data_IF_809301137606
#
_entry.id   IF_809301137606
#
_cell.length_a   1.000
_cell.length_b   1.000
_cell.length_c   1.000
_cell.angle_alpha   90.00
_cell.angle_beta   90.00
_cell.angle_gamma   90.00
#
_symmetry.space_group_name_H-M   'P 1'
#
loop_
_entity.id
_entity.type
_entity.pdbx_description
1 polymer ?
#
# COMPACT_ATOMS: atom_id res chain seq x y z
N UNK A 1 7.01 -12.13 23.31
CA UNK A 1 7.90 -11.05 23.02
C UNK A 1 7.04 -9.52 23.53
N UNK A 2 7.57 -8.70 24.24
CA UNK A 2 7.09 -7.23 24.04
C UNK A 2 8.27 -6.71 23.27
N UNK A 3 7.02 -5.72 22.32
CA UNK A 3 7.26 -5.40 20.90
C UNK A 3 7.14 -3.38 21.05
N UNK A 4 7.72 -2.74 20.76
CA UNK A 4 7.51 -1.62 20.76
C UNK A 4 7.62 -1.04 18.91
N UNK A 5 6.04 -0.82 18.73
CA UNK A 5 5.76 -0.26 17.44
C UNK A 5 5.80 1.08 17.14
N UNK A 6 6.76 1.50 16.17
CA UNK A 6 6.32 2.49 15.72
C UNK A 6 5.88 3.29 14.27
N UNK A 7 4.89 3.92 14.59
CA UNK A 7 4.52 4.21 12.72
C UNK A 7 3.22 5.49 13.07
N UNK A 8 3.42 6.40 12.11
CA UNK A 8 2.86 7.63 12.51
C UNK A 8 1.51 7.52 12.56
N UNK A 9 1.00 6.87 11.82
CA UNK A 9 -0.65 6.59 11.57
C UNK A 9 -0.72 5.43 11.98
N UNK A 10 -2.61 5.22 12.84
CA UNK A 10 -2.81 4.06 13.60
C UNK A 10 -4.05 4.17 13.76
N UNK A 11 -5.24 3.05 14.14
CA UNK A 11 -6.07 3.07 14.09
C UNK A 11 -7.08 4.16 14.94
N UNK A 12 -8.07 5.03 14.57
CA UNK A 12 -9.23 4.62 13.54
C UNK A 12 -8.86 4.68 11.67
N UNK A 13 -7.23 5.49 11.62
CA UNK A 13 -6.74 5.57 10.18
C UNK A 13 -6.66 4.09 9.72
N UNK A 14 -6.95 4.06 8.49
CA UNK A 14 -7.57 3.01 7.00
C UNK A 14 -5.77 2.76 6.99
N UNK A 15 -4.54 2.15 8.32
CA UNK A 15 -3.70 1.36 8.01
C UNK A 15 -3.41 0.17 8.48
N UNK A 16 -2.75 -0.86 7.65
CA UNK A 16 -2.94 -2.17 7.94
C UNK A 16 -2.11 -2.63 9.18
N UNK A 17 -1.47 -1.28 9.50
CA UNK A 17 -0.60 -1.56 10.92
C UNK A 17 -1.38 -2.02 12.27
N UNK A 18 -2.68 -1.54 12.60
CA UNK A 18 -3.51 -2.04 13.60
C UNK A 18 -4.14 -3.12 13.63
N UNK A 19 -4.28 -4.41 12.44
CA UNK A 19 -4.55 -5.34 11.66
C UNK A 19 -3.38 -6.32 12.58
N UNK A 20 -2.10 -5.92 12.32
CA UNK A 20 -0.88 -6.47 12.76
C UNK A 20 -0.50 -6.32 14.23
N UNK A 21 -0.93 -5.54 14.53
CA UNK A 21 -0.73 -5.17 15.92
C UNK A 21 -1.21 -5.79 16.95
N UNK A 22 -2.36 -6.10 16.20
CA UNK A 22 -3.57 -7.32 16.87
C UNK A 22 -3.28 -8.35 16.62
N UNK A 23 -3.29 -8.64 15.58
CA UNK A 23 -2.65 -10.56 15.05
C UNK A 23 -1.40 -10.61 15.94
N UNK A 24 -0.04 -9.48 16.58
CA UNK A 24 0.81 -9.90 17.06
C UNK A 24 0.19 -10.21 19.17
N UNK A 25 -0.74 -9.52 19.48
CA UNK A 25 -1.14 -10.07 20.59
C UNK A 25 -2.42 -10.90 20.62
N UNK A 26 -2.71 -11.47 19.15
CA UNK A 26 -3.78 -12.29 19.39
C UNK A 26 -2.63 -13.85 19.78
N UNK A 27 -1.00 -13.94 18.84
CA UNK A 27 -0.30 -14.78 18.80
C UNK A 27 0.21 -14.48 20.23
N UNK A 28 -0.13 -13.99 21.33
CA UNK A 28 0.72 -14.03 22.52
C UNK A 28 1.84 -12.62 23.05
N UNK A 29 2.04 -11.59 22.07
CA UNK A 29 2.99 -10.84 22.51
C UNK A 29 2.36 -9.86 23.11
N UNK A 30 3.11 -8.59 23.69
CA UNK A 30 2.94 -7.75 24.32
C UNK A 30 3.24 -6.70 23.61
N UNK A 31 2.26 -5.64 23.22
CA UNK A 31 2.27 -4.63 22.09
C UNK A 31 2.00 -3.44 22.63
N UNK A 32 3.10 -2.46 22.40
CA UNK A 32 2.75 -0.99 22.62
C UNK A 32 3.18 0.01 21.40
N UNK A 33 2.19 0.28 21.00
CA UNK A 33 2.47 1.55 19.69
C UNK A 33 2.55 3.10 19.87
N UNK A 34 3.89 3.87 19.38
CA UNK A 34 3.82 5.07 19.43
C UNK A 34 3.52 5.86 17.85
N UNK A 35 2.33 6.56 17.76
CA UNK A 35 1.75 6.83 16.93
C UNK A 35 1.14 8.46 17.20
N UNK A 36 0.67 9.30 16.24
CA UNK A 36 0.40 10.35 16.02
C UNK A 36 -1.17 10.44 16.38
N UNK A 37 -2.08 11.94 16.99
CA UNK A 37 -3.17 11.60 17.16
C UNK A 37 -3.99 11.44 15.24
N UNK A 38 -4.78 11.00 15.09
CA UNK A 38 -5.40 10.92 14.13
C UNK A 38 -5.95 11.79 12.97
N UNK A 39 -5.17 11.95 11.92
CA UNK A 39 -5.75 13.08 11.05
C UNK A 39 -5.58 12.76 9.57
N UNK A 40 -5.21 11.49 9.29
CA UNK A 40 -5.20 11.01 7.52
C UNK A 40 -6.37 10.57 7.28
N UNK A 41 -7.43 10.95 6.50
CA UNK A 41 -6.96 11.83 5.43
C UNK A 41 -7.23 13.33 5.05
N UNK A 42 -8.22 13.33 5.99
CA UNK A 42 -8.27 14.47 6.24
C UNK A 42 -7.74 15.80 6.45
N UNK A 43 -6.54 15.55 7.10
CA UNK A 43 -5.63 17.05 7.46
C UNK A 43 -5.73 17.73 8.50
N UNK A 44 -7.47 17.48 9.38
CA UNK A 44 -7.42 17.76 10.24
C UNK A 44 -7.63 16.42 11.63
N UNK A 45 -6.92 16.90 12.91
CA UNK A 45 -7.70 15.87 13.96
C UNK A 45 -9.02 15.45 13.97
N UNK A 46 -9.05 14.04 14.11
CA UNK A 46 -10.40 13.66 14.00
C UNK A 46 -11.05 13.89 14.97
N UNK A 47 -12.56 14.26 14.95
CA UNK A 47 -13.39 14.54 16.17
C UNK A 47 -13.25 13.14 16.88
N UNK A 48 -13.44 14.04 18.55
CA UNK A 48 -13.53 13.18 19.78
C UNK A 48 -12.35 12.76 19.80
N UNK A 49 -10.44 13.60 19.53
CA UNK A 49 -9.44 13.51 19.44
C UNK A 49 -8.81 14.91 19.91
N UNK A 50 -8.38 15.19 21.48
CA UNK A 50 -7.73 16.10 21.78
C UNK A 50 -6.36 16.20 21.64
N UNK A 51 -6.13 16.79 20.37
CA UNK A 51 -4.07 17.10 20.60
C UNK A 51 -3.34 17.76 21.84
N UNK A 52 -2.99 16.65 22.05
CA UNK A 52 -1.96 17.14 23.17
C UNK A 52 -0.70 16.19 23.35
N UNK A 53 0.16 16.62 23.95
CA UNK A 53 1.76 16.58 24.61
C UNK A 53 1.55 14.63 24.54
N UNK A 54 0.76 14.04 24.82
CA UNK A 54 0.76 12.50 24.86
C UNK A 54 -0.85 12.03 25.62
N UNK A 55 -1.20 11.14 24.58
CA UNK A 55 -2.35 10.10 25.36
C UNK A 55 -1.57 8.31 25.88
N UNK A 56 -2.37 8.20 26.20
CA UNK A 56 -2.46 6.62 26.49
C UNK A 56 -3.95 5.74 26.10
N UNK A 57 -3.68 5.14 25.53
CA UNK A 57 -5.67 4.61 25.63
C UNK A 57 -5.03 2.99 25.37
N UNK A 58 -5.82 2.02 25.20
CA UNK A 58 -5.88 0.52 24.76
C UNK A 58 -7.24 0.30 24.18
N UNK A 59 -6.42 -0.41 22.62
CA UNK A 59 -7.01 -0.62 21.82
C UNK A 59 -6.86 -2.13 21.38
N UNK A 60 -8.18 -3.19 21.16
CA UNK A 60 -7.87 -4.56 21.18
C UNK A 60 -6.67 -5.42 21.51
N UNK A 61 -6.66 -4.84 23.01
CA UNK A 61 -5.05 -5.69 23.66
C UNK A 61 -3.74 -4.78 23.68
N UNK A 62 -3.72 -3.69 22.56
CA UNK A 62 -2.85 -3.18 22.17
C UNK A 62 -2.42 -1.50 22.70
N UNK A 63 -1.45 -1.81 23.10
CA UNK A 63 -1.12 -0.41 24.25
C UNK A 63 -0.98 0.59 23.25
N UNK A 64 -1.44 1.98 23.06
CA UNK A 64 -1.45 2.99 22.29
C UNK A 64 -1.19 4.32 23.00
N UNK A 65 0.59 4.64 22.51
CA UNK A 65 0.74 6.04 22.72
C UNK A 65 0.92 6.93 21.77
N UNK A 66 -0.33 7.79 22.04
CA UNK A 66 -0.30 8.92 21.00
C UNK A 66 0.71 10.19 21.25
N UNK A 67 0.75 10.84 19.92
CA UNK A 67 1.94 11.85 20.92
C UNK A 67 1.31 12.98 20.04
N UNK A 68 1.97 14.22 20.38
CA UNK A 68 1.43 15.58 19.91
C UNK A 68 1.44 15.57 17.90
N UNK A 69 1.10 16.04 17.37
CA UNK A 69 1.11 16.08 15.98
C UNK A 69 0.30 17.47 15.41
N UNK A 70 0.93 17.77 14.19
CA UNK A 70 0.93 18.58 13.68
C UNK A 70 -0.44 18.17 12.52
N UNK A 71 -1.62 18.68 11.86
CA UNK A 71 -2.62 18.21 11.05
C UNK A 71 -1.73 18.19 9.85
N UNK A 72 -2.30 16.96 8.85
CA UNK A 72 -1.23 17.07 7.54
C UNK A 72 -2.29 18.44 6.30
N UNK A 73 -2.76 19.15 6.75
CA UNK A 73 -3.69 19.92 5.77
C UNK A 73 -2.86 20.19 4.31
N UNK A 74 -3.86 20.59 3.63
CA UNK A 74 -3.20 20.98 2.05
C UNK A 74 -1.74 22.09 2.21
N UNK A 75 -1.25 21.79 1.10
CA UNK A 75 -0.02 22.43 1.07
C UNK A 75 1.55 21.79 1.83
N UNK A 76 2.24 21.80 1.16
CA UNK A 76 4.22 21.77 1.36
C UNK A 76 4.34 22.04 2.53
N UNK A 77 4.01 23.21 3.12
CA UNK A 77 4.83 23.62 4.58
C UNK A 77 4.08 22.93 5.56
N UNK A 78 2.63 22.66 5.57
CA UNK A 78 1.89 21.46 6.54
C UNK A 78 2.44 20.10 6.57
N UNK A 79 2.81 19.63 5.08
CA UNK A 79 2.97 17.66 5.10
C UNK A 79 4.59 17.96 5.57
N UNK A 80 5.44 19.07 5.62
CA UNK A 80 6.42 19.30 6.62
C UNK A 80 6.78 19.09 7.60
N UNK A 81 5.32 19.99 8.20
CA UNK A 81 5.47 19.94 9.70
C UNK A 81 5.04 19.04 10.41
N UNK A 82 3.84 18.55 9.46
CA UNK A 82 3.28 17.19 10.57
C UNK A 82 4.47 16.04 10.45
N UNK A 83 5.45 16.02 9.57
CA UNK A 83 6.46 15.03 9.49
C UNK A 83 7.16 15.27 10.39
N UNK A 84 7.98 16.19 10.89
CA UNK A 84 8.80 16.64 11.52
C UNK A 84 8.24 16.72 13.54
N UNK A 85 6.83 16.94 13.07
CA UNK A 85 6.19 17.09 14.06
C UNK A 85 6.14 15.84 14.74
N UNK A 86 5.71 14.61 14.31
CA UNK A 86 5.97 13.45 14.63
C UNK A 86 7.10 12.63 15.30
N UNK A 87 8.23 13.07 14.69
CA UNK A 87 9.34 12.60 14.23
C UNK A 87 10.18 13.44 15.80
N UNK A 88 10.21 14.47 15.82
CA UNK A 88 10.43 15.08 17.42
C UNK A 88 9.38 14.54 18.69
N UNK A 89 8.35 14.33 18.33
CA UNK A 89 7.38 14.03 19.75
C UNK A 89 7.58 12.81 20.04
N UNK A 90 7.44 11.88 19.20
CA UNK A 90 7.49 10.31 19.35
C UNK A 90 9.20 10.45 19.75
N UNK A 91 10.02 11.14 19.27
CA UNK A 91 11.46 10.83 19.77
C UNK A 91 11.72 11.49 21.16
N UNK A 92 11.16 12.53 21.39
CA UNK A 92 10.91 13.13 22.72
C UNK A 92 10.17 12.30 23.87
N UNK A 93 9.51 11.69 23.33
CA UNK A 93 8.60 10.71 24.37
C UNK A 93 9.06 9.47 24.70
N UNK A 94 9.91 8.78 23.80
CA UNK A 94 10.91 7.22 24.16
C UNK A 94 11.70 7.40 24.85
N UNK A 95 12.08 9.01 25.58
CA UNK A 95 12.87 9.12 26.87
C UNK A 95 12.40 8.71 27.61
N UNK A 96 10.47 8.84 28.00
CA UNK A 96 9.43 8.60 28.66
C UNK A 96 9.28 6.97 29.10
N UNK A 97 9.87 6.57 28.07
CA UNK A 97 9.55 4.96 27.94
C UNK A 97 10.29 4.36 29.36
N UNK A 98 9.60 3.44 30.19
CA UNK A 98 10.80 2.94 31.11
C UNK A 98 10.88 1.32 31.05
N UNK A 99 9.71 0.77 30.21
CA UNK A 99 9.45 -0.36 30.19
C UNK A 99 10.54 -0.63 29.28
N UNK A 100 10.87 -2.24 29.08
CA UNK A 100 12.15 -2.96 28.30
C UNK A 100 11.37 -3.80 27.64
N UNK A 101 11.82 -3.28 26.19
CA UNK A 101 11.10 -4.18 24.72
C UNK A 101 12.12 -4.73 24.21
N UNK A 102 11.85 -6.13 23.62
CA UNK A 102 12.54 -7.23 23.47
C UNK A 102 12.95 -6.72 21.90
N UNK A 103 12.14 -6.00 20.85
CA UNK A 103 12.42 -5.56 19.33
C UNK A 103 11.64 -4.38 19.46
N UNK A 104 12.31 -3.34 18.58
CA UNK A 104 11.61 -2.93 17.81
C UNK A 104 11.01 -2.91 16.26
N UNK A 105 9.83 -2.42 15.91
CA UNK A 105 9.55 -2.76 14.55
C UNK A 105 8.85 -1.22 14.01
N UNK A 106 9.47 -0.95 13.06
CA UNK A 106 8.84 0.65 12.78
C UNK A 106 8.36 -0.02 11.30
N UNK A 107 7.17 0.27 11.27
CA UNK A 107 5.99 0.53 10.27
C UNK A 107 6.34 1.37 9.52
N UNK A 108 7.25 1.30 8.57
CA UNK A 108 7.39 2.98 7.84
C UNK A 108 6.64 3.17 6.83
N UNK A 109 5.95 4.04 6.49
CA UNK A 109 5.04 4.77 5.39
C UNK A 109 5.79 5.88 5.20
N UNK A 110 5.22 6.77 4.83
CA UNK A 110 5.87 8.68 4.34
C UNK A 110 5.40 9.39 5.24
N UNK A 111 6.94 9.61 6.02
CA UNK A 111 7.74 10.19 5.96
C UNK A 111 8.97 9.04 6.41
N UNK A 112 10.44 8.63 6.08
CA UNK A 112 11.15 8.10 6.78
C UNK A 112 11.53 8.43 7.60
N UNK A 113 11.60 9.76 8.42
CA UNK A 113 11.67 10.30 9.54
C UNK A 113 10.83 10.02 10.51
N UNK A 114 9.88 9.18 10.39
CA UNK A 114 9.24 8.46 11.57
C UNK A 114 9.86 7.38 11.95
N UNK A 115 10.72 6.91 11.99
CA UNK A 115 11.59 5.65 12.16
C UNK A 115 13.07 6.21 12.80
N UNK A 116 12.90 7.53 13.47
CA UNK A 116 13.77 8.06 14.24
C UNK A 116 13.54 7.74 15.71
N UNK A 117 12.38 7.83 16.25
CA UNK A 117 11.64 7.30 17.69
C UNK A 117 12.35 5.68 17.75
N UNK A 118 12.21 4.86 16.84
CA UNK A 118 12.78 3.86 17.03
C UNK A 118 13.95 3.55 16.43
N UNK A 119 14.35 4.39 15.99
CA UNK A 119 16.15 4.42 15.93
C UNK A 119 16.81 4.70 17.14
N UNK A 120 16.08 5.54 17.90
CA UNK A 120 16.56 6.37 19.31
C UNK A 120 16.36 5.25 20.33
N UNK A 121 15.03 4.06 20.43
CA UNK A 121 14.89 3.35 21.50
C UNK A 121 15.78 2.03 21.26
N UNK A 122 16.61 1.99 20.06
CA UNK A 122 17.61 1.22 19.87
C UNK A 122 18.79 1.39 19.87
N UNK A 123 18.95 2.60 20.44
CA UNK A 123 20.70 3.42 20.78
C UNK A 123 20.59 3.55 22.52
N UNK A 124 19.60 3.47 22.96
CA UNK A 124 19.09 3.97 24.49
C UNK A 124 19.66 2.79 24.99
N UNK A 125 18.78 1.59 24.49
CA UNK A 125 18.22 0.28 25.20
C UNK A 125 18.97 -0.62 24.86
N UNK A 126 20.20 -0.47 23.43
CA UNK A 126 21.10 -1.37 23.09
C UNK A 126 19.87 -2.57 22.34
N UNK A 127 18.72 -2.36 21.53
CA UNK A 127 18.03 -3.21 20.93
C UNK A 127 18.31 -3.06 19.51
N UNK A 128 17.45 -4.19 18.76
CA UNK A 128 17.40 -4.28 17.74
C UNK A 128 16.13 -3.55 17.01
N UNK A 129 16.40 -3.16 15.76
CA UNK A 129 15.16 -2.70 14.98
C UNK A 129 14.83 -2.90 13.51
N UNK A 130 13.56 -3.90 13.49
CA UNK A 130 13.24 -4.36 12.08
C UNK A 130 12.42 -2.88 11.30
N UNK A 131 12.73 -2.78 10.33
CA UNK A 131 12.23 -1.25 9.82
C UNK A 131 11.25 -2.34 8.28
N UNK A 132 10.26 -2.14 8.14
CA UNK A 132 8.90 -2.40 7.34
C UNK A 132 9.10 -1.25 6.59
N UNK A 133 9.69 -1.25 5.19
CA UNK A 133 9.27 -0.29 4.09
C UNK A 133 8.14 -0.39 3.06
N UNK A 134 7.43 0.63 3.08
CA UNK A 134 5.75 0.68 2.56
C UNK A 134 6.20 2.14 1.51
N UNK A 135 7.22 2.53 1.70
CA UNK A 135 7.10 3.68 0.76
C UNK A 135 8.78 3.91 0.79
N UNK A 136 9.28 4.69 -0.69
CA UNK A 136 10.80 4.41 -0.85
C UNK A 136 10.49 5.76 -0.52
N UNK A 137 11.68 6.32 0.49
CA UNK A 137 12.56 8.07 0.35
C UNK A 137 14.01 8.09 0.17
N UNK A 138 13.74 9.30 -0.50
CA UNK A 138 13.44 10.31 -1.08
C UNK A 138 12.32 10.11 -1.98
N UNK A 139 12.48 8.97 -3.12
CA UNK A 139 11.53 8.99 -3.98
C UNK A 139 10.20 9.68 -4.57
N UNK A 140 9.34 8.89 -2.96
CA UNK A 140 8.03 9.24 -3.19
C UNK A 140 7.73 10.55 -3.16
N UNK A 141 9.03 11.91 -3.05
CA UNK A 141 8.37 13.08 -2.94
C UNK A 141 8.56 13.98 -4.55
N UNK A 142 9.05 13.16 -5.33
CA UNK A 142 8.69 13.48 -7.04
C UNK A 142 7.35 13.24 -7.23
N UNK A 143 6.79 12.44 -7.01
CA UNK A 143 5.06 12.55 -6.80
C UNK A 143 4.34 14.01 -6.21
N UNK A 144 5.22 14.58 -5.11
CA UNK A 144 4.87 15.75 -4.55
C UNK A 144 5.41 16.52 -5.13
N UNK A 145 6.34 17.00 -6.22
CA UNK A 145 6.73 17.42 -7.19
C UNK A 145 8.39 18.12 -7.32
N UNK A 146 8.81 17.39 -6.28
CA UNK A 146 10.29 17.27 -5.44
C UNK A 146 11.01 16.85 -7.01
N UNK A 147 12.20 18.10 -7.61
CA UNK A 147 13.00 17.41 -8.65
C UNK A 147 13.99 16.51 -8.15
N UNK A 148 14.14 15.50 -8.77
CA UNK A 148 15.08 14.27 -8.28
C UNK A 148 16.56 14.95 -8.54
N UNK A 149 17.59 15.29 -7.55
CA UNK A 149 18.81 15.66 -7.72
C UNK A 149 18.74 17.33 -6.76
N UNK A 150 17.72 17.82 -6.78
CA UNK A 150 17.43 18.95 -5.74
C UNK A 150 18.07 18.92 -4.78
N UNK A 151 18.32 20.22 -4.49
CA UNK A 151 18.82 20.58 -2.64
C UNK A 151 17.75 19.64 -1.43
N UNK A 152 16.81 19.77 -1.87
CA UNK A 152 15.51 18.85 -0.82
C UNK A 152 15.86 17.84 -1.30
N UNK A 153 15.81 17.21 -2.20
CA UNK A 153 15.81 15.97 -2.71
C UNK A 153 17.00 15.17 -1.95
N UNK A 154 18.61 15.88 -2.07
CA UNK A 154 19.49 15.31 -1.86
C UNK A 154 19.74 15.39 -0.57
N UNK A 155 19.08 16.33 0.62
CA UNK A 155 19.06 16.37 2.06
C UNK A 155 18.28 15.21 2.24
N UNK A 156 17.28 14.82 2.08
CA UNK A 156 16.29 13.65 2.14
C UNK A 156 16.93 11.99 1.55
N UNK A 157 18.03 12.56 0.82
CA UNK A 157 18.15 11.05 0.19
C UNK A 157 19.65 10.60 1.92
N UNK A 158 20.16 12.33 1.91
CA UNK A 158 21.37 11.49 3.00
C UNK A 158 20.63 11.35 4.42
N UNK A 159 19.37 11.75 4.70
CA UNK A 159 18.53 11.23 5.92
C UNK A 159 17.94 9.74 5.77
N UNK A 160 17.57 9.53 4.32
CA UNK A 160 17.16 8.31 3.93
C UNK A 160 17.99 6.86 4.50
N UNK A 161 19.29 7.38 3.79
CA UNK A 161 20.42 6.88 3.56
C UNK A 161 20.93 6.40 5.37
N UNK A 162 20.92 7.82 6.04
CA UNK A 162 21.56 7.28 7.69
C UNK A 162 20.32 6.39 8.01
N UNK A 163 18.94 6.49 7.97
CA UNK A 163 17.85 5.88 8.72
C UNK A 163 17.98 4.44 8.24
N UNK A 164 18.31 3.91 6.97
CA UNK A 164 18.34 2.37 6.15
C UNK A 164 19.64 1.93 7.20
N UNK A 165 20.60 2.59 6.60
CA UNK A 165 21.54 1.95 7.63
C UNK A 165 21.65 1.65 9.05
N UNK A 166 21.06 2.39 9.20
CA UNK A 166 21.02 2.09 11.05
C UNK A 166 20.08 0.97 11.82
N UNK A 167 19.81 0.30 10.46
CA UNK A 167 18.20 -0.34 10.98
C UNK A 167 19.12 -2.00 10.98
N UNK A 168 18.72 -3.05 11.80
CA UNK A 168 19.13 -4.24 11.57
C UNK A 168 18.55 -5.15 10.71
N UNK A 169 17.63 -4.67 10.59
CA UNK A 169 16.99 -5.61 9.03
C UNK A 169 15.95 -4.43 8.94
N UNK A 170 15.79 -4.90 7.40
CA UNK A 170 15.16 -4.41 6.17
C UNK A 170 14.11 -5.22 5.98
N UNK A 171 12.39 -5.15 6.21
CA UNK A 171 11.64 -6.04 5.33
C UNK A 171 10.76 -4.77 4.45
N UNK A 172 10.65 -4.89 3.24
CA UNK A 172 9.84 -4.24 1.61
C UNK A 172 8.87 -4.91 1.30
N UNK A 173 8.08 -4.31 1.11
CA UNK A 173 6.43 -4.68 0.46
C UNK A 173 6.70 -4.98 -0.97
N UNK A 174 7.73 -4.43 -1.52
CA UNK A 174 8.12 -4.89 -3.01
C UNK A 174 9.67 -5.97 -3.10
N UNK A 175 9.17 -6.10 -4.26
CA UNK A 175 10.78 -6.59 -4.57
C UNK A 175 11.84 -6.07 -5.05
N UNK A 176 11.06 -5.18 -5.48
CA UNK A 176 12.10 -3.83 -6.41
C UNK A 176 12.37 -2.97 -5.52
N UNK A 177 11.91 -2.56 -4.39
CA UNK A 177 12.24 -2.12 -3.40
C UNK A 177 13.57 -2.25 -2.83
N UNK A 178 13.36 -4.02 -2.70
CA UNK A 178 15.01 -4.46 -2.08
C UNK A 178 16.12 -3.81 -3.03
N UNK A 179 15.88 -4.06 -4.36
CA UNK A 179 17.29 -3.74 -5.13
C UNK A 179 17.45 -2.22 -5.12
N UNK A 180 16.07 -1.18 -5.15
CA UNK A 180 15.88 0.15 -5.27
C UNK A 180 17.24 0.65 -3.78
N UNK A 181 16.81 -0.24 -2.57
CA UNK A 181 17.89 0.08 -1.56
C UNK A 181 19.21 0.03 -1.78
N UNK A 182 19.38 -1.39 -2.11
CA UNK A 182 20.77 -1.81 -2.02
C UNK A 182 21.56 -0.83 -3.28
N UNK A 183 20.98 -0.59 -4.64
CA UNK A 183 21.75 -0.03 -5.80
C UNK A 183 21.72 1.71 -4.98
N UNK A 184 20.70 2.18 -4.60
CA UNK A 184 21.05 3.26 -4.06
C UNK A 184 21.36 3.65 -2.71
N UNK A 185 21.49 3.14 -1.36
CA UNK A 185 21.59 3.38 -0.47
C UNK A 185 22.95 2.32 -0.25
N UNK A 186 23.65 1.51 -0.97
CA UNK A 186 24.61 0.43 -0.62
C UNK A 186 23.90 -0.24 0.89
N UNK A 187 22.81 -0.67 1.09
CA UNK A 187 22.44 -1.94 1.72
C UNK A 187 22.88 -3.21 1.54
N UNK A 188 23.96 -3.74 2.34
CA UNK A 188 24.87 -4.83 2.13
C UNK A 188 23.94 -6.39 2.54
N UNK A 189 22.94 -5.91 3.73
CA UNK A 189 22.26 -6.97 4.32
C UNK A 189 21.21 -7.58 3.41
N UNK A 190 20.69 -8.79 4.59
CA UNK A 190 19.56 -9.45 3.61
C UNK A 190 18.37 -8.07 3.99
N UNK A 191 17.66 -8.36 2.94
CA UNK A 191 16.17 -7.45 2.70
C UNK A 191 15.45 -8.32 2.51
N UNK A 192 14.45 -8.52 3.74
CA UNK A 192 13.41 -9.62 3.36
C UNK A 192 12.26 -9.01 2.78
N UNK A 193 11.44 -9.84 1.58
CA UNK A 193 10.62 -9.41 1.03
C UNK A 193 9.14 -9.74 1.76
N UNK A 194 8.48 -8.79 2.36
CA UNK A 194 7.13 -9.22 3.27
C UNK A 194 6.23 -8.08 2.56
N UNK A 195 5.23 -8.54 1.22
CA UNK A 195 3.87 -7.96 0.90
C UNK A 195 2.93 -8.09 1.31
N UNK A 196 2.60 -7.28 1.44
CA UNK A 196 0.52 -6.84 2.58
C UNK A 196 0.21 -7.78 1.86
N UNK A 197 -1.22 -8.37 2.69
CA UNK A 197 -2.09 -9.16 2.77
C UNK A 197 -3.42 -8.28 2.68
N UNK A 198 -4.61 -9.05 1.69
CA UNK A 198 -6.22 -8.59 1.70
C UNK A 198 -7.07 -8.85 3.09
N UNK A 199 -7.94 -8.17 2.91
CA UNK A 199 -8.55 -8.22 3.77
C UNK A 199 -9.32 -9.31 3.99
N UNK A 200 -10.24 -10.03 5.16
CA UNK A 200 -10.37 -11.22 5.59
C UNK A 200 -12.39 -11.46 4.53
N UNK A 201 -12.31 -10.51 4.51
CA UNK A 201 -13.88 -10.28 3.67
C UNK A 201 -13.52 -10.65 1.87
N UNK A 202 -12.39 -10.39 1.56
CA UNK A 202 -12.50 -11.04 0.26
C UNK A 202 -11.90 -12.48 0.44
N UNK A 203 -13.18 -13.05 -0.30
CA UNK A 203 -12.65 -14.70 -0.65
C UNK A 203 -12.75 -15.04 -2.01
N UNK A 204 -12.60 -16.17 -2.54
CA UNK A 204 -12.98 -16.53 -4.02
C UNK A 204 -14.11 -16.74 -4.34
N UNK A 205 -15.05 -16.43 -5.64
CA UNK A 205 -16.05 -16.86 -5.59
C UNK A 205 -16.08 -17.71 -6.93
N UNK A 206 -16.64 -18.57 -7.19
CA UNK A 206 -17.13 -19.48 -8.93
C UNK A 206 -17.59 -18.41 -9.32
N UNK A 207 -16.66 -18.65 -10.77
CA UNK A 207 -16.68 -17.46 -12.31
C UNK A 207 -18.26 -18.22 -12.49
N UNK A 208 -19.17 -17.30 -12.90
CA UNK A 208 -19.78 -17.13 -13.61
C UNK A 208 -19.93 -16.91 -14.91
N UNK A 209 -20.15 -17.39 -16.16
CA UNK A 209 -20.42 -16.94 -17.26
C UNK A 209 -21.34 -15.72 -17.75
N UNK A 210 -21.29 -14.87 -18.46
CA UNK A 210 -22.39 -13.91 -18.91
C UNK A 210 -22.11 -13.63 -19.80
N UNK A 211 -23.21 -13.16 -20.60
CA UNK A 211 -23.53 -12.91 -21.77
C UNK A 211 -22.51 -11.28 -22.36
N UNK A 212 -22.27 -10.58 -21.21
CA UNK A 212 -21.78 -8.82 -21.02
C UNK A 212 -20.61 -9.26 -19.88
N UNK A 213 -19.57 -9.30 -20.61
CA UNK A 213 -18.53 -9.27 -19.41
C UNK A 213 -17.65 -8.70 -19.01
N UNK A 214 -18.11 -8.45 -17.44
CA UNK A 214 -18.00 -6.90 -16.42
C UNK A 214 -16.38 -7.25 -16.07
N UNK A 215 -16.01 -6.30 -16.83
CA UNK A 215 -14.26 -5.37 -16.23
C UNK A 215 -14.11 -4.72 -15.16
N UNK A 216 -13.77 -4.74 -14.42
CA UNK A 216 -13.98 -3.72 -12.89
C UNK A 216 -12.54 -3.19 -12.35
N UNK A 217 -12.56 -2.09 -12.61
CA UNK A 217 -11.34 -0.92 -11.42
C UNK A 217 -11.86 -0.43 -10.23
N UNK A 218 -11.15 -0.76 -9.42
CA UNK A 218 -11.47 -0.58 -7.97
C UNK A 218 -10.39 -0.04 -7.27
N UNK A 219 -10.48 1.32 -6.94
CA UNK A 219 -9.44 2.37 -6.04
C UNK A 219 -9.73 3.20 -6.14
N UNK A 220 -8.94 4.45 -5.89
CA UNK A 220 -8.70 6.15 -5.88
C UNK A 220 -8.72 6.15 -7.75
N UNK A 221 -9.31 7.06 -8.10
CA UNK A 221 -9.57 7.25 -9.53
C UNK A 221 -8.32 8.70 -9.49
N UNK A 222 -6.62 8.69 -9.11
CA UNK A 222 -5.99 9.85 -9.19
C UNK A 222 -5.08 9.53 -10.51
N UNK A 223 -4.10 10.94 -10.59
CA UNK A 223 -3.12 11.04 -11.51
C UNK A 223 -2.46 9.58 -12.13
N UNK A 224 -1.89 8.64 -10.47
CA UNK A 224 -1.03 7.91 -10.77
C UNK A 224 -1.55 6.32 -11.42
N UNK A 225 -3.35 6.08 -11.28
CA UNK A 225 -3.92 5.34 -11.64
C UNK A 225 -3.99 5.28 -13.29
N UNK A 226 -3.77 6.23 -14.16
CA UNK A 226 -3.64 5.82 -15.46
C UNK A 226 -5.21 5.67 -16.09
N UNK A 227 -6.64 6.08 -15.24
CA UNK A 227 -7.49 5.47 -15.59
C UNK A 227 -8.20 5.51 -17.21
N UNK A 228 -7.82 6.37 -17.52
CA UNK A 228 -7.91 7.36 -19.19
C UNK A 228 -7.34 5.98 -20.14
N UNK A 229 -6.62 5.67 -19.59
CA UNK A 229 -5.70 4.02 -20.39
C UNK A 229 -7.15 2.80 -20.50
N UNK A 230 -7.98 3.01 -19.52
CA UNK A 230 -9.04 1.79 -19.30
C UNK A 230 -10.15 2.59 -20.19
N UNK A 231 -10.30 4.31 -19.92
CA UNK A 231 -11.01 4.51 -21.12
C UNK A 231 -10.92 4.70 -22.58
N UNK A 232 -9.71 4.74 -22.96
CA UNK A 232 -9.05 4.44 -24.25
C UNK A 232 -8.82 2.84 -24.95
N UNK A 233 -8.90 1.94 -23.98
CA UNK A 233 -8.88 0.56 -24.47
C UNK A 233 -10.23 0.59 -24.57
N UNK A 234 -11.42 0.51 -24.06
CA UNK A 234 -12.42 0.57 -23.57
C UNK A 234 -13.27 1.31 -25.38
N UNK A 235 -12.77 2.27 -25.78
CA UNK A 235 -13.16 2.65 -27.31
C UNK A 235 -13.18 1.65 -27.92
N UNK A 236 -11.89 1.14 -28.31
CA UNK A 236 -11.06 -0.24 -29.05
C UNK A 236 -12.10 -1.16 -29.09
N UNK A 237 -12.74 -1.73 -28.13
CA UNK A 237 -13.83 -2.75 -27.57
C UNK A 237 -15.45 -2.39 -27.28
N UNK A 238 -15.33 -1.37 -28.11
CA UNK A 238 -17.22 -0.53 -27.97
C UNK A 238 -18.07 -1.71 -28.66
N UNK A 239 -17.72 -2.41 -29.88
CA UNK A 239 -18.35 -3.50 -30.62
C UNK A 239 -18.12 -4.77 -30.01
N UNK A 240 -17.67 -4.70 -28.70
CA UNK A 240 -17.60 -6.05 -27.95
C UNK A 240 -18.52 -6.38 -26.80
N UNK A 241 -18.89 -7.59 -26.60
CA UNK A 241 -19.46 -7.77 -25.51
C UNK A 241 -18.74 -7.66 -23.64
N UNK A 242 -18.60 -6.41 -23.81
CA UNK A 242 -17.37 -6.24 -22.66
C UNK A 242 -18.30 -4.74 -21.73
N UNK A 243 -18.45 -5.07 -20.61
CA UNK A 243 -18.56 -3.29 -19.65
C UNK A 243 -17.12 -2.82 -19.03
N UNK A 244 -16.69 -2.09 -19.34
CA UNK A 244 -15.92 -1.15 -17.59
C UNK A 244 -16.58 -0.83 -16.59
N UNK A 245 -16.44 -1.23 -15.85
CA UNK A 245 -17.02 -0.57 -14.54
C UNK A 245 -15.91 0.12 -13.37
N UNK A 246 -15.95 1.43 -13.07
CA UNK A 246 -15.36 2.09 -12.69
C UNK A 246 -15.92 2.47 -11.19
N UNK A 247 -15.14 1.58 -9.88
CA UNK A 247 -15.58 1.97 -8.96
C UNK A 247 -14.39 2.47 -7.88
N UNK A 248 -14.72 3.79 -6.86
CA UNK A 248 -14.01 4.36 -6.33
C UNK A 248 -14.35 6.17 -6.86
N UNK A 249 -13.03 7.00 -6.23
CA UNK A 249 -13.49 8.25 -6.37
C UNK A 249 -11.97 8.98 -6.78
N UNK A 250 -11.56 10.03 -6.84
CA UNK A 250 -10.55 10.73 -6.76
C UNK A 250 -10.17 12.01 -7.32
N UNK A 251 -9.40 12.75 -7.77
CA UNK A 251 -8.96 14.26 -8.38
C UNK A 251 -8.82 13.91 -10.11
N UNK A 252 -9.24 12.67 -10.69
CA UNK A 252 -9.42 12.67 -12.18
C UNK A 252 -10.93 12.39 -12.62
N UNK A 253 -11.61 11.68 -11.62
CA UNK A 253 -12.86 11.62 -11.83
C UNK A 253 -13.78 11.89 -12.87
N UNK A 254 -13.93 13.53 -12.81
CA UNK A 254 -14.65 14.26 -13.97
C UNK A 254 -13.82 14.38 -14.92
N UNK A 255 -12.68 14.44 -15.34
CA UNK A 255 -11.63 14.05 -16.48
C UNK A 255 -12.07 13.31 -17.35
N UNK A 256 -12.27 11.67 -16.79
CA UNK A 256 -12.47 10.65 -17.04
C UNK A 256 -14.35 10.45 -17.22
N UNK A 257 -14.70 11.02 -16.85
CA UNK A 257 -16.24 11.19 -16.92
C UNK A 257 -16.29 12.11 -18.51
N UNK A 258 -15.53 13.27 -18.70
CA UNK A 258 -15.64 14.07 -19.77
C UNK A 258 -14.93 13.32 -21.05
N UNK A 259 -14.10 12.39 -20.73
CA UNK A 259 -13.48 11.66 -21.63
C UNK A 259 -14.58 10.80 -22.09
N UNK A 260 -15.30 10.01 -21.36
CA UNK A 260 -16.21 9.05 -21.78
C UNK A 260 -17.51 9.47 -22.42
N UNK A 261 -17.91 10.97 -22.38
CA UNK A 261 -18.97 11.22 -23.17
C UNK A 261 -18.31 11.96 -24.23
N UNK A 262 -17.01 12.69 -24.35
CA UNK A 262 -16.39 13.07 -25.66
C UNK A 262 -16.36 11.86 -27.00
N UNK A 263 -15.82 10.48 -26.46
CA UNK A 263 -15.58 9.25 -26.67
C UNK A 263 -17.13 8.32 -27.42
N UNK A 264 -18.30 9.14 -26.90
CA UNK A 264 -19.59 8.74 -26.71
C UNK A 264 -19.63 7.22 -26.37
N UNK A 265 -19.15 7.19 -25.60
CA UNK A 265 -18.86 5.65 -24.72
C UNK A 265 -20.34 5.30 -23.86
N UNK A 266 -20.94 3.72 -24.23
CA UNK A 266 -21.81 3.19 -23.65
C UNK A 266 -21.29 2.04 -22.91
N UNK A 267 -20.39 1.81 -22.60
CA UNK A 267 -19.84 0.33 -22.46
C UNK A 267 -18.44 0.70 -21.12
N UNK A 268 -18.56 1.84 -20.54
CA UNK A 268 -17.86 2.07 -19.03
C UNK A 268 -18.75 3.24 -18.43
N UNK A 269 -18.97 2.51 -16.83
CA UNK A 269 -19.73 3.06 -16.05
C UNK A 269 -19.17 3.44 -14.35
N UNK A 270 -19.32 4.10 -14.24
CA UNK A 270 -18.91 4.85 -12.94
C UNK A 270 -19.73 4.40 -12.15
N UNK A 271 -19.50 3.95 -11.01
CA UNK A 271 -20.41 3.24 -9.85
C UNK A 271 -20.01 4.29 -8.23
N UNK A 272 -19.12 5.51 -8.61
CA UNK A 272 -18.65 6.23 -7.33
C UNK A 272 -17.85 5.39 -6.06
N UNK A 273 -17.23 5.99 -5.11
CA UNK A 273 -17.40 5.44 -3.91
C UNK A 273 -18.47 4.44 -3.38
N UNK A 274 -17.21 3.35 -2.66
CA UNK A 274 -18.15 1.94 -2.41
C UNK A 274 -17.81 1.58 -1.43
N UNK A 275 -18.46 1.86 0.13
CA UNK A 275 -17.90 1.11 1.09
C UNK A 275 -17.40 -0.44 0.89
N UNK A 276 -15.97 -0.90 1.64
CA UNK A 276 -15.60 -2.09 1.80
C UNK A 276 -16.33 -3.35 1.77
N UNK A 277 -17.44 -2.93 2.85
CA UNK A 277 -18.51 -4.47 2.84
C UNK A 277 -19.53 -4.46 1.46
N UNK A 278 -19.44 -3.91 0.09
CA UNK A 278 -19.92 -3.76 -0.98
C UNK A 278 -18.87 -4.26 -1.80
N UNK A 279 -17.48 -4.63 -1.79
CA UNK A 279 -16.80 -4.78 -2.34
C UNK A 279 -16.66 -6.22 -2.53
N UNK A 280 -17.07 -7.16 -1.82
CA UNK A 280 -17.01 -8.52 -2.28
C UNK A 280 -17.71 -9.19 -3.33
N UNK A 281 -19.17 -8.29 -3.29
CA UNK A 281 -20.48 -8.65 -4.15
C UNK A 281 -20.17 -7.68 -5.78
N UNK A 282 -19.51 -6.71 -5.45
CA UNK A 282 -18.83 -6.24 -6.95
C UNK A 282 -17.22 -7.21 -7.39
N UNK A 283 -16.57 -7.89 -6.86
CA UNK A 283 -15.80 -8.68 -6.95
C UNK A 283 -16.26 -9.64 -7.68
N UNK A 284 -17.48 -10.80 -7.32
CA UNK A 284 -18.04 -11.88 -7.64
C UNK A 284 -18.29 -11.60 -8.94
N UNK A 285 -19.33 -10.09 -9.40
CA UNK A 285 -20.20 -9.60 -10.68
C UNK A 285 -19.08 -9.50 -11.38
N UNK A 286 -17.44 -9.52 -11.29
CA UNK A 286 -16.60 -9.53 -12.00
C UNK A 286 -15.76 -10.41 -12.73
N UNK A 287 -15.60 -10.27 -14.28
CA UNK A 287 -15.05 -11.52 -14.59
C UNK A 287 -13.29 -11.32 -14.58
N UNK A 288 -12.93 -9.54 -14.50
CA UNK A 288 -11.74 -9.96 -14.36
C UNK A 288 -11.61 -8.33 -13.56
N UNK A 289 -10.21 -7.83 -12.62
CA UNK A 289 -9.93 -6.88 -12.13
C UNK A 289 -9.26 -6.42 -13.25
N UNK A 290 -9.19 -4.20 -12.92
CA UNK A 290 -8.12 -3.67 -13.92
C UNK A 290 -7.22 -3.25 -13.28
N UNK A 291 -6.08 -2.93 -13.47
CA UNK A 291 -4.87 -2.27 -12.68
C UNK A 291 -4.01 -1.84 -13.78
N UNK A 292 -4.04 -0.56 -13.39
CA UNK A 292 -3.01 0.59 -14.30
C UNK A 292 -2.77 1.16 -13.27
N UNK A 293 -1.33 1.70 -13.93
CA UNK A 293 -0.42 2.89 -13.45
C UNK A 293 0.03 3.80 -14.70
N UNK A 294 0.76 4.98 -14.09
CA UNK A 294 1.34 5.38 -15.07
C UNK A 294 2.97 5.34 -15.28
N UNK A 295 3.67 5.28 -16.44
CA UNK A 295 4.96 5.11 -16.57
C UNK A 295 5.54 5.90 -15.96
N UNK A 296 5.54 5.85 -14.89
CA UNK A 296 6.88 6.23 -13.77
C UNK A 296 7.60 5.09 -13.02
N UNK A 297 8.92 5.40 -13.28
CA UNK A 297 10.01 4.23 -12.69
C UNK A 297 9.82 4.32 -11.03
N UNK A 298 9.22 5.48 -10.44
CA UNK A 298 9.01 5.27 -8.88
C UNK A 298 7.71 4.36 -8.65
N UNK A 299 6.86 4.50 -9.39
CA UNK A 299 5.28 3.70 -9.60
C UNK A 299 5.15 2.92 -9.70
N UNK A 300 6.40 1.96 -10.74
CA UNK A 300 6.72 0.80 -10.98
C UNK A 300 6.94 -0.56 -10.54
N UNK A 301 8.29 0.38 -9.21
CA UNK A 301 8.51 -0.59 -8.18
C UNK A 301 7.46 -0.87 -6.99
N UNK A 302 5.84 -0.12 -7.55
CA UNK A 302 5.10 -0.73 -5.82
C UNK A 302 4.24 -1.81 -6.16
N UNK A 303 4.22 -2.52 -4.92
CA UNK A 303 3.10 -3.65 -5.52
C UNK A 303 1.52 -3.01 -4.93
N UNK A 304 0.79 -2.63 -5.69
CA UNK A 304 -0.34 -1.92 -4.81
C UNK A 304 -1.16 -3.10 -4.44
N UNK A 305 -1.89 -2.41 -3.07
CA UNK A 305 -2.73 -3.61 -2.21
C UNK A 305 -3.83 -4.03 -2.61
N UNK A 306 -4.79 -3.35 -3.87
CA UNK A 306 -5.66 -3.83 -4.59
C UNK A 306 -4.84 -5.17 -5.50
N UNK A 307 -3.82 -5.38 -5.45
CA UNK A 307 -3.36 -6.68 -6.51
C UNK A 307 -3.89 -7.83 -5.54
N UNK A 308 -3.43 -7.80 -4.37
CA UNK A 308 -3.69 -8.58 -2.99
C UNK A 308 -4.75 -8.74 -2.84
N UNK A 309 -5.87 -7.75 -3.32
CA UNK A 309 -7.50 -8.10 -2.47
C UNK A 309 -8.00 -8.84 -3.95
N UNK A 310 -7.42 -8.40 -5.38
CA UNK A 310 -7.83 -9.33 -6.24
C UNK A 310 -7.87 -10.50 -6.37
N UNK A 311 -6.15 -10.91 -6.06
CA UNK A 311 -5.75 -12.10 -5.59
C UNK A 311 -6.52 -12.81 -4.57
N UNK A 312 -6.66 -12.53 -3.44
CA UNK A 312 -7.80 -12.95 -2.29
C UNK A 312 -8.98 -13.75 -2.89
N UNK A 313 -9.60 -12.62 -3.62
CA UNK A 313 -10.85 -12.84 -4.37
C UNK A 313 -10.70 -13.62 -5.68
N UNK A 314 -9.73 -14.84 -6.06
CA UNK A 314 -9.77 -14.98 -7.12
C UNK A 314 -10.01 -14.52 -8.31
N UNK A 315 -9.78 -13.63 -8.28
CA UNK A 315 -10.14 -12.53 -9.95
C UNK A 315 -8.76 -12.93 -10.88
N UNK A 316 -9.10 -13.17 -12.06
CA UNK A 316 -8.43 -12.37 -12.95
C UNK A 316 -7.68 -11.25 -12.78
N UNK A 317 -6.57 -11.05 -13.36
CA UNK A 317 -6.31 -8.97 -13.14
C UNK A 317 -6.00 -9.06 -14.54
N UNK A 318 -6.08 -8.01 -15.13
CA UNK A 318 -5.61 -7.27 -16.50
C UNK A 318 -4.98 -5.84 -16.07
N UNK A 319 -3.45 -5.90 -16.61
CA UNK A 319 -3.09 -5.09 -16.04
C UNK A 319 -1.91 -3.84 -17.26
N UNK A 320 -2.54 -2.85 -17.64
CA UNK A 320 -1.53 -1.77 -18.36
C UNK A 320 -0.72 -1.27 -17.25
N UNK A 321 0.64 -1.78 -16.65
CA UNK A 321 1.04 -1.59 -15.70
C UNK A 321 2.81 -2.18 -16.42
N UNK A 322 3.87 -1.41 -15.76
CA UNK A 322 4.90 -2.04 -15.49
C UNK A 322 5.37 -2.06 -14.31
N UNK A 323 6.95 -3.22 -13.87
CA UNK A 323 7.32 -3.69 -12.91
C UNK A 323 7.38 -4.73 -11.93
N UNK A 324 6.94 -4.28 -10.62
CA UNK A 324 6.73 -5.22 -9.48
C UNK A 324 5.67 -5.80 -10.13
N UNK A 325 4.16 -4.66 -10.65
CA UNK A 325 3.14 -5.52 -10.33
C UNK A 325 2.72 -6.36 -11.73
N UNK A 326 3.18 -5.95 -12.77
CA UNK A 326 3.58 -6.83 -14.20
C UNK A 326 4.11 -8.17 -13.90
N UNK A 327 5.46 -7.89 -13.35
CA UNK A 327 6.06 -9.39 -12.55
C UNK A 327 5.13 -10.30 -11.96
N UNK A 328 4.50 -9.88 -11.26
CA UNK A 328 3.77 -10.84 -9.86
C UNK A 328 2.41 -11.48 -10.68
N UNK A 329 1.69 -10.46 -11.65
CA UNK A 329 0.76 -11.19 -12.41
C UNK A 329 1.21 -11.94 -13.79
N UNK A 330 1.87 -12.21 -14.40
CA UNK A 330 2.82 -12.48 -15.20
C UNK A 330 3.34 -14.09 -14.53
N UNK A 331 4.10 -13.52 -13.33
CA UNK A 331 4.57 -14.89 -12.31
C UNK A 331 3.45 -15.68 -11.94
N UNK A 332 2.24 -15.46 -11.28
CA UNK A 332 1.30 -15.95 -10.79
C UNK A 332 0.33 -16.44 -11.88
N UNK A 333 0.24 -16.24 -13.16
CA UNK A 333 -0.01 -17.24 -14.52
C UNK A 333 -1.75 -16.14 -13.80
N UNK A 334 -1.90 -15.44 -13.77
CA UNK A 334 -3.67 -14.83 -13.81
C UNK A 334 -4.35 -13.78 -13.88
N UNK A 335 -3.81 -13.77 -15.37
CA UNK A 335 -3.55 -12.83 -15.97
C UNK A 335 -3.01 -12.44 -17.23
N UNK A 336 -3.61 -11.09 -17.92
CA UNK A 336 -2.42 -10.68 -19.02
C UNK A 336 -1.98 -9.42 -18.52
N UNK A 337 -1.03 -8.77 -19.07
CA UNK A 337 -0.54 -7.16 -18.31
C UNK A 337 -0.25 -6.83 -20.21
N UNK A 338 -0.42 -5.81 -20.26
CA UNK A 338 0.43 -4.35 -21.36
C UNK A 338 1.55 -3.41 -20.83
N UNK A 339 1.98 -2.82 -21.25
CA UNK A 339 2.86 -2.04 -21.37
C UNK A 339 1.89 -0.85 -20.23
N UNK A 340 2.41 -0.06 -19.60
CA UNK A 340 1.82 0.93 -18.42
C UNK A 340 1.06 2.52 -19.80
N UNK A 341 0.23 2.74 -19.83
CA UNK A 341 -0.54 3.33 -21.16
C UNK A 341 -0.83 3.42 -22.26
N UNK A 342 -0.03 2.12 -22.59
CA UNK A 342 -0.23 1.36 -23.78
C UNK A 342 -1.77 0.86 -24.45
N UNK A 343 -2.61 1.68 -24.65
CA UNK A 343 -4.14 1.02 -23.96
C UNK A 343 -4.41 0.10 -25.72
N UNK A 344 -3.74 0.54 -26.62
CA UNK A 344 -3.44 -0.25 -27.86
C UNK A 344 -3.28 -2.01 -27.51
N UNK A 345 -2.30 -2.32 -26.84
CA UNK A 345 -1.95 -3.41 -25.96
C UNK A 345 -2.50 -3.99 -25.38
N UNK A 346 -3.20 -2.96 -24.30
CA UNK A 346 -4.08 -3.01 -23.51
C UNK A 346 -5.49 -3.94 -23.92
N UNK A 347 -5.97 -3.37 -25.01
CA UNK A 347 -7.54 -3.83 -25.53
C UNK A 347 -7.12 -5.19 -26.08
N UNK A 348 -5.93 -5.79 -26.81
CA UNK A 348 -5.23 -7.16 -27.33
C UNK A 348 -4.89 -7.79 -26.12
N UNK A 349 -4.97 -7.67 -25.08
CA UNK A 349 -4.58 -8.07 -23.23
C UNK A 349 -6.74 -8.48 -23.37
N UNK A 350 -7.00 -7.47 -23.38
CA UNK A 350 -8.35 -7.83 -22.79
C UNK A 350 -8.99 -8.75 -24.14
N UNK A 351 -9.05 -8.46 -25.71
CA UNK A 351 -9.04 -9.49 -26.33
C UNK A 351 -9.04 -11.19 -26.00
N UNK A 352 -7.44 -10.87 -25.71
CA UNK A 352 -6.86 -12.25 -25.17
C UNK A 352 -7.37 -13.19 -23.98
N UNK A 353 -8.14 -12.16 -23.39
CA UNK A 353 -8.41 -12.84 -22.37
C UNK A 353 -9.84 -12.93 -22.07
N UNK A 354 -10.89 -12.70 -23.13
CA UNK A 354 -12.15 -12.91 -23.60
C UNK A 354 -12.30 -14.65 -24.07
N UNK A 355 -11.06 -15.14 -24.77
CA UNK A 355 -10.81 -16.27 -25.06
C UNK A 355 -10.80 -17.37 -24.01
N UNK A 356 -10.12 -16.57 -23.22
CA UNK A 356 -8.99 -18.00 -22.20
C UNK A 356 -10.08 -18.67 -20.98
N UNK A 357 -9.30 -19.33 -20.45
CA UNK A 357 -10.42 -20.36 -19.16
C UNK A 357 -9.96 -19.04 -18.01
N UNK A 358 -11.08 -18.12 -18.16
CA UNK A 358 -10.98 -17.80 -16.72
C UNK A 358 -11.29 -18.20 -15.61
N UNK A 359 -11.55 -19.51 -15.01
CA UNK A 359 -11.92 -20.06 -13.80
C UNK A 359 -10.42 -20.33 -13.49
N UNK A 360 -9.47 -20.76 -14.45
CA UNK A 360 -8.31 -20.97 -14.46
C UNK A 360 -7.15 -19.89 -14.14
N UNK A 361 -7.60 -19.20 -14.83
CA UNK A 361 -6.58 -17.84 -14.39
C UNK A 361 -7.46 -17.47 -13.01
N UNK A 362 -8.53 -17.38 -12.33
CA UNK A 362 -9.27 -17.13 -10.84
C UNK A 362 -8.32 -17.95 -10.02
N UNK A 363 -8.45 -19.16 -10.21
CA UNK A 363 -7.27 -20.06 -9.56
C UNK A 363 -6.31 -19.91 -9.13
N UNK A 364 -5.06 -19.85 -10.65
CA UNK A 364 -4.18 -19.41 -10.20
C UNK A 364 -3.65 -18.06 -9.54
N UNK A 365 -4.40 -17.19 -9.67
CA UNK A 365 -5.11 -16.06 -8.34
C UNK A 365 -4.70 -16.38 -7.59
N UNK A 366 -5.75 -16.89 -7.19
CA UNK A 366 -6.15 -17.43 -5.27
C UNK A 366 -5.04 -18.35 -4.91
N UNK A 367 -4.41 -19.17 -5.56
CA UNK A 367 -3.44 -19.87 -5.32
C UNK A 367 -1.63 -19.11 -5.22
N UNK A 368 -1.87 -18.17 -5.64
CA UNK A 368 -0.52 -17.47 -5.77
C UNK A 368 -0.70 -16.43 -4.64
N UNK A 369 -2.16 -15.78 -4.19
CA UNK A 369 -2.43 -15.34 -2.37
C UNK A 369 -2.19 -16.38 -1.72
N UNK A 370 -2.69 -17.50 -1.49
CA UNK A 370 -2.48 -18.19 -0.35
C UNK A 370 -1.15 -18.94 -0.32
N UNK A 371 0.07 -18.69 -0.63
CA UNK A 371 1.44 -19.24 -1.35
C UNK A 371 2.12 -18.15 -0.91
N UNK A 372 1.73 -16.24 -1.15
CA UNK A 372 2.65 -15.24 -1.23
C UNK A 372 2.43 -14.51 -0.31
N UNK A 373 0.89 -14.13 -0.31
CA UNK A 373 0.69 -13.03 0.06
C UNK A 373 -0.64 -13.61 1.45
N UNK A 374 -1.26 -14.28 2.22
CA UNK A 374 -1.86 -14.39 3.15
C UNK A 374 -1.56 -13.83 4.51
N UNK A 375 -2.62 -13.74 5.15
CA UNK A 375 -2.34 -13.13 6.61
C UNK A 375 -0.88 -14.04 7.34
N UNK A 376 -1.53 -15.22 7.25
CA UNK A 376 -0.47 -16.28 7.49
C UNK A 376 0.83 -16.49 7.63
N UNK A 377 1.30 -16.27 6.20
CA UNK A 377 2.49 -16.13 5.30
C UNK A 377 3.44 -14.73 5.97
N UNK A 378 2.43 -13.32 5.85
CA UNK A 378 2.47 -12.13 6.47
C UNK A 378 3.73 -12.73 7.93
N UNK A 379 2.87 -13.00 8.53
CA UNK A 379 2.48 -13.18 10.49
C UNK A 379 3.86 -14.07 10.29
N UNK A 380 3.58 -14.87 9.96
CA UNK A 380 4.94 -16.20 10.27
C UNK A 380 6.59 -15.28 9.72
N UNK A 381 6.24 -15.01 8.69
CA UNK A 381 7.61 -14.21 8.23
C UNK A 381 8.32 -12.93 8.99
N UNK A 382 6.82 -12.05 9.15
CA UNK A 382 7.26 -10.88 10.33
C UNK A 382 7.38 -11.38 11.98
N UNK A 383 7.48 -12.24 12.18
CA UNK A 383 7.51 -12.95 13.21
C UNK A 383 8.96 -13.65 13.34
N UNK A 384 9.53 -14.56 12.36
CA UNK A 384 10.72 -15.05 11.99
C UNK A 384 11.79 -14.02 12.19
N UNK A 385 11.13 -12.91 11.37
CA UNK A 385 12.61 -11.69 11.31
C UNK A 385 13.14 -11.02 12.79
N UNK A 386 11.40 -10.56 13.71
CA UNK A 386 11.73 -10.22 15.30
C UNK A 386 12.30 -11.20 15.96
N UNK A 387 11.93 -12.45 16.18
CA UNK A 387 12.60 -13.62 16.74
C UNK A 387 13.81 -13.90 17.14
N UNK A 388 14.51 -13.33 15.43
CA UNK A 388 16.07 -13.27 14.69
C UNK A 388 16.68 -12.05 15.65
N UNK A 389 16.22 -11.04 16.04
CA UNK A 389 16.28 -10.20 16.49
C UNK A 389 16.24 -10.06 18.16
N UNK A 390 15.63 -10.91 18.62
CA UNK A 390 15.80 -11.00 20.22
C UNK A 390 16.98 -12.25 20.57
#
# INVERSE_FOLDING_TARGET
MKILVVCQYYSPEPFKVHDVCEALVEKGHEVDVVTSFPNYPMGEIYEGYKNCLHKEEKINGVNVHRVFTIGRRSGFLYRIANYYAFSVFSSLFINKLKKDYDVVFVYQLSPVMMANAGLKYKKKHNKKMLLYCLDLWPDSLTAGGVKKGSLIFRYFEKVSSRIYKSCDKILVSSRLFAEHLKENFSIDEEITYLPQYADSVFKPENFSEKEIVDLTFAGNIGSAQSVETIICAAELLKDESVRFNLVGDGSKVEDCKKLVKEKGLTNVVFHGRKPVEEMPEIYKNSAAMLVTLTADPSISKTLPGKVQTYMAAGKPILGAIDGETAQTILSAGCGFVAPAQDYEKYAECIRTFLKSDKQKLGENSYKYYTEYFSKDVFLETLLKEMESCV
#
